data_IF_126900616707
#
_entry.id   IF_126900616707
#
_cell.length_a   1.000
_cell.length_b   1.000
_cell.length_c   1.000
_cell.angle_alpha   90.00
_cell.angle_beta   90.00
_cell.angle_gamma   90.00
#
_symmetry.space_group_name_H-M   'P 1'
#
loop_
_entity.id
_entity.type
_entity.pdbx_description
1 polymer ?
#
# COMPACT_ATOMS: atom_id res chain seq x y z
N UNK A 1 -1.41 24.12 6.96
CA UNK A 1 -0.64 22.58 7.26
C UNK A 1 -1.47 21.52 7.16
N UNK A 2 -2.04 21.71 8.49
CA UNK A 2 -3.07 20.17 8.62
C UNK A 2 -4.51 20.41 7.78
N UNK A 3 -4.69 21.99 8.41
CA UNK A 3 -6.15 22.17 7.91
C UNK A 3 -6.37 21.64 5.98
N UNK A 4 -5.16 22.15 5.61
CA UNK A 4 -5.60 22.21 3.92
C UNK A 4 -5.36 20.29 3.86
N UNK A 5 -4.24 19.60 4.75
CA UNK A 5 -4.13 18.06 4.72
C UNK A 5 -5.83 17.73 4.55
N UNK A 6 -6.39 18.35 5.48
CA UNK A 6 -7.63 17.77 5.78
C UNK A 6 -8.96 17.94 4.83
N UNK A 7 -8.61 18.87 4.54
CA UNK A 7 -9.43 19.44 3.33
C UNK A 7 -9.15 18.83 1.75
N UNK A 8 -8.18 18.17 1.59
CA UNK A 8 -7.47 17.72 0.58
C UNK A 8 -8.22 16.02 1.00
N UNK A 9 -8.61 15.57 2.20
CA UNK A 9 -8.99 14.05 2.64
C UNK A 9 -7.74 13.83 2.30
N UNK A 10 -6.40 14.02 2.93
CA UNK A 10 -5.36 13.13 3.04
C UNK A 10 -5.83 12.45 4.55
N UNK A 11 -5.30 11.01 4.36
CA UNK A 11 -5.76 10.27 5.40
C UNK A 11 -4.42 9.88 6.62
N UNK A 12 -3.29 9.94 6.01
CA UNK A 12 -2.20 9.44 6.83
C UNK A 12 -1.12 10.71 6.47
N UNK A 13 -0.32 11.10 7.27
CA UNK A 13 0.95 11.48 7.08
C UNK A 13 2.25 10.94 7.50
N UNK A 14 3.20 11.18 6.06
CA UNK A 14 4.00 9.78 6.59
C UNK A 14 5.95 10.53 5.46
N UNK A 15 6.46 10.14 5.53
CA UNK A 15 7.80 10.45 4.92
C UNK A 15 8.86 9.73 3.21
N UNK A 16 8.01 8.95 2.99
CA UNK A 16 8.60 8.02 2.33
C UNK A 16 7.72 7.65 0.76
N UNK A 17 6.19 7.17 1.04
CA UNK A 17 5.55 6.50 0.25
C UNK A 17 5.54 8.08 -1.53
N UNK A 18 5.43 9.48 -0.87
CA UNK A 18 5.37 10.08 -2.44
C UNK A 18 6.84 9.63 -3.23
N UNK A 19 8.01 9.85 -2.35
CA UNK A 19 9.11 9.29 -3.28
C UNK A 19 9.22 7.57 -4.02
N UNK A 20 8.66 6.62 -2.92
CA UNK A 20 9.08 5.72 -3.65
C UNK A 20 7.98 5.23 -4.45
N UNK A 21 6.62 6.00 -4.71
CA UNK A 21 5.66 5.31 -6.01
C UNK A 21 6.06 6.63 -6.89
N UNK A 22 6.79 7.97 -6.86
CA UNK A 22 7.20 8.51 -8.10
C UNK A 22 8.17 7.76 -8.59
N UNK A 23 9.07 7.10 -8.07
CA UNK A 23 10.48 6.38 -8.00
C UNK A 23 9.77 5.14 -9.12
N UNK A 24 9.14 4.13 -8.52
CA UNK A 24 8.37 3.43 -8.95
C UNK A 24 7.85 3.19 -10.55
N UNK A 25 7.30 4.39 -10.48
CA UNK A 25 6.60 4.95 -11.63
C UNK A 25 7.63 5.63 -13.05
N UNK A 26 8.99 6.08 -12.66
CA UNK A 26 10.19 6.36 -13.59
C UNK A 26 10.54 4.86 -13.91
N UNK A 27 10.73 4.05 -13.43
CA UNK A 27 11.14 2.70 -13.40
C UNK A 27 10.30 2.12 -14.17
N UNK A 28 8.85 2.31 -14.26
CA UNK A 28 7.85 1.25 -15.40
C UNK A 28 7.88 -0.17 -14.22
N UNK A 29 7.75 0.22 -12.74
CA UNK A 29 7.64 -0.76 -11.58
C UNK A 29 5.82 -0.10 -11.14
N UNK A 30 5.60 -1.48 -10.07
CA UNK A 30 4.30 -1.50 -9.73
C UNK A 30 4.66 -1.05 -7.88
N UNK A 31 4.19 -0.06 -7.10
CA UNK A 31 4.74 0.41 -6.07
C UNK A 31 3.08 0.67 -5.20
N UNK A 32 2.94 0.36 -3.64
CA UNK A 32 2.10 0.28 -2.67
C UNK A 32 2.47 0.53 -1.78
N UNK A 33 1.76 0.80 -0.18
CA UNK A 33 1.75 1.76 0.37
C UNK A 33 0.88 1.05 1.96
N UNK A 34 1.43 0.12 3.16
CA UNK A 34 0.35 0.48 4.12
C UNK A 34 1.33 0.78 5.14
N UNK A 35 0.63 1.20 5.78
CA UNK A 35 0.73 2.31 7.46
C UNK A 35 0.06 1.62 8.23
N UNK A 36 1.03 1.62 9.76
CA UNK A 36 0.37 1.56 11.27
C UNK A 36 0.07 3.01 11.30
N UNK A 37 -1.04 3.21 12.02
CA UNK A 37 -1.32 5.08 12.81
C UNK A 37 -0.68 4.90 14.07
N UNK A 38 0.97 5.59 14.18
CA UNK A 38 1.31 5.90 15.44
C UNK A 38 1.16 6.74 16.05
N UNK A 39 0.74 8.17 15.54
CA UNK A 39 0.63 9.02 16.04
C UNK A 39 -0.48 9.95 15.16
N UNK A 40 -1.38 10.83 15.74
CA UNK A 40 -2.42 11.35 16.27
C UNK A 40 -2.37 12.71 16.00
N UNK A 41 -1.43 13.47 15.14
CA UNK A 41 -1.10 14.82 14.66
C UNK A 41 -2.44 16.18 15.77
N UNK A 42 -3.31 15.69 15.31
CA UNK A 42 -4.86 16.49 15.87
C UNK A 42 -5.06 16.64 17.10
N UNK A 43 -5.05 15.59 17.55
CA UNK A 43 -5.47 15.05 18.94
C UNK A 43 -4.01 15.13 20.35
N UNK A 44 -3.20 14.65 19.52
CA UNK A 44 -2.05 14.71 20.11
C UNK A 44 -1.76 13.01 20.93
N UNK A 45 -2.93 12.55 20.56
CA UNK A 45 -2.64 10.95 20.72
C UNK A 45 -1.46 10.31 19.74
N UNK A 46 -0.44 9.33 20.83
CA UNK A 46 0.44 8.67 20.68
C UNK A 46 0.31 7.32 21.11
N UNK A 47 0.61 6.01 20.07
CA UNK A 47 0.46 4.43 20.58
C UNK A 47 1.54 3.90 19.51
N UNK A 48 2.63 3.27 20.61
CA UNK A 48 3.88 2.59 19.32
C UNK A 48 2.95 1.22 20.09
N UNK A 49 2.47 0.97 19.40
CA UNK A 49 2.10 -0.32 19.53
C UNK A 49 2.82 -1.46 18.28
N UNK A 50 3.50 -2.64 18.60
CA UNK A 50 4.29 -3.21 17.38
C UNK A 50 3.67 -4.47 17.24
N UNK A 51 2.80 -4.70 17.74
CA UNK A 51 1.88 -5.62 16.85
C UNK A 51 0.99 -4.77 15.79
N UNK A 52 0.54 -3.59 16.15
CA UNK A 52 0.40 -3.01 14.83
C UNK A 52 1.42 -2.46 13.73
N UNK A 53 2.74 -2.44 14.08
CA UNK A 53 3.57 -2.87 13.03
C UNK A 53 3.50 -3.57 12.16
N UNK A 54 3.59 -5.28 13.18
CA UNK A 54 4.08 -6.07 12.70
C UNK A 54 2.39 -6.84 12.01
N UNK A 55 1.19 -5.91 11.83
CA UNK A 55 0.01 -6.23 11.20
C UNK A 55 0.77 -5.69 10.11
N UNK A 56 1.12 -3.87 9.98
CA UNK A 56 0.98 -3.65 8.92
C UNK A 56 1.86 -4.36 7.71
N UNK A 57 2.88 -4.88 8.45
CA UNK A 57 4.29 -5.93 7.09
C UNK A 57 3.81 -7.26 7.07
N UNK A 58 2.79 -7.88 7.39
CA UNK A 58 1.95 -8.92 7.17
C UNK A 58 1.01 -8.45 6.55
N UNK A 59 0.13 -7.35 6.26
CA UNK A 59 -0.67 -7.00 5.19
C UNK A 59 -0.02 -6.98 3.73
N UNK A 60 1.10 -6.05 4.22
CA UNK A 60 2.31 -5.95 2.96
C UNK A 60 2.40 -7.58 2.54
N UNK A 61 3.35 -8.31 3.00
CA UNK A 61 3.64 -9.48 3.01
C UNK A 61 2.34 -10.64 1.90
N UNK A 62 1.13 -10.40 2.52
CA UNK A 62 -0.20 -11.18 1.95
C UNK A 62 -0.65 -10.21 0.58
N UNK A 63 -0.20 -8.76 0.52
CA UNK A 63 -0.61 -8.42 -0.79
C UNK A 63 0.67 -8.79 -2.03
N UNK A 64 1.90 -8.82 -1.83
CA UNK A 64 2.84 -9.60 -2.24
C UNK A 64 2.37 -10.71 -2.84
N UNK A 65 2.35 -12.07 -1.76
CA UNK A 65 1.41 -13.53 -2.15
C UNK A 65 0.41 -13.48 -2.96
N UNK A 66 0.00 -12.52 -2.85
CA UNK A 66 -1.63 -12.24 -4.05
C UNK A 66 -1.23 -11.75 -5.20
N UNK A 67 -0.68 -10.80 -5.18
CA UNK A 67 0.04 -10.06 -6.56
C UNK A 67 0.55 -11.02 -7.25
N UNK A 68 1.42 -11.46 -6.99
CA UNK A 68 2.34 -12.83 -7.56
C UNK A 68 1.80 -14.07 -7.76
N UNK A 69 0.30 -14.05 -7.32
CA UNK A 69 -0.57 -15.38 -7.71
C UNK A 69 -1.26 -14.67 -8.99
N UNK A 70 -1.53 -13.60 -8.79
CA UNK A 70 -2.30 -12.82 -10.08
C UNK A 70 -1.28 -12.92 -11.29
N UNK A 71 -0.24 -12.39 -11.05
CA UNK A 71 0.69 -12.21 -12.27
C UNK A 71 1.06 -13.96 -12.49
N UNK A 72 1.39 -14.83 -11.90
CA UNK A 72 1.07 -16.01 -12.49
C UNK A 72 -0.22 -16.65 -13.33
N UNK A 73 -1.19 -16.11 -12.85
CA UNK A 73 -2.40 -16.52 -13.71
C UNK A 73 -2.12 -16.29 -14.51
N UNK A 74 -2.18 -14.74 -14.80
CA UNK A 74 -2.26 -14.09 -15.80
C UNK A 74 -1.33 -14.27 -17.31
N UNK A 75 0.05 -14.49 -16.71
CA UNK A 75 1.04 -15.33 -17.57
C UNK A 75 0.85 -16.61 -17.90
N UNK A 76 0.30 -17.68 -17.00
CA UNK A 76 -0.02 -18.48 -17.50
C UNK A 76 -1.11 -18.60 -19.03
N UNK A 77 -2.63 -17.63 -18.47
CA UNK A 77 -3.06 -17.68 -19.08
C UNK A 77 -3.05 -16.47 -20.67
N UNK A 78 -1.56 -16.09 -21.25
CA UNK A 78 -0.94 -15.02 -22.14
C UNK A 78 -1.46 -14.00 -22.24
N UNK A 79 -2.22 -13.69 -21.12
CA UNK A 79 -3.08 -11.73 -21.09
C UNK A 79 -1.93 -11.26 -20.50
N UNK A 80 -2.21 -9.59 -21.66
CA UNK A 80 -1.62 -8.63 -20.98
C UNK A 80 -2.09 -8.28 -19.70
N UNK A 81 -3.14 -7.95 -19.39
CA UNK A 81 -3.79 -7.72 -18.17
C UNK A 81 -4.32 -9.00 -17.22
N UNK A 82 -4.03 -8.72 -15.90
CA UNK A 82 -4.89 -9.52 -15.15
C UNK A 82 -6.75 -9.24 -15.27
N UNK A 83 -7.28 -10.14 -14.79
CA UNK A 83 -8.67 -9.76 -14.86
C UNK A 83 -8.66 -10.60 -13.75
N UNK A 84 -10.27 -10.57 -12.95
CA UNK A 84 -10.82 -11.31 -11.90
C UNK A 84 -11.00 -12.68 -12.07
N UNK A 85 -11.55 -12.98 -13.49
CA UNK A 85 -12.06 -14.25 -13.83
C UNK A 85 -10.86 -15.32 -14.01
N UNK A 86 -9.37 -14.99 -13.74
CA UNK A 86 -7.95 -15.75 -14.36
C UNK A 86 -8.21 -16.44 -12.54
N UNK A 87 -9.05 -15.89 -11.41
CA UNK A 87 -8.48 -16.34 -10.28
C UNK A 87 -9.86 -16.82 -9.24
N UNK A 88 -10.80 -15.72 -10.04
CA UNK A 88 -12.19 -16.07 -9.04
C UNK A 88 -12.87 -17.59 -9.94
N UNK A 89 -12.41 -18.88 -9.09
CA UNK A 89 -13.66 -19.56 -9.54
C UNK A 89 -14.90 -19.60 -9.08
#
# INVERSE_FOLDING_TARGET
>A
MFEDLRAAKVLNFEMEGATITTMARIFGKRAGMCATVVAHRITGEWNEDPEAEQRACLVGAEALRILTGWDMAKNAAGKKYYFPTLTCK
#
